data_IF_748107817101
#
_entry.id   IF_748107817101
#
_cell.length_a   1.000
_cell.length_b   1.000
_cell.length_c   1.000
_cell.angle_alpha   90.00
_cell.angle_beta   90.00
_cell.angle_gamma   90.00
#
_symmetry.space_group_name_H-M   'P 1'
#
loop_
_entity.id
_entity.type
_entity.pdbx_description
1 polymer ?
#
# COMPACT_ATOMS: atom_id res chain seq x y z
N UNK A 1 12.86 5.83 17.16
CA UNK A 1 13.35 4.63 16.92
C UNK A 1 12.34 3.22 16.67
N UNK A 2 11.32 2.97 17.66
CA UNK A 2 10.72 1.72 17.09
C UNK A 2 9.74 1.70 15.54
N UNK A 3 9.12 2.63 14.94
CA UNK A 3 8.61 3.05 13.82
C UNK A 3 9.77 2.32 12.56
N UNK A 4 11.17 2.41 12.92
CA UNK A 4 12.05 2.32 12.15
C UNK A 4 12.28 0.95 12.08
N UNK A 5 12.25 0.78 13.40
CA UNK A 5 12.75 -0.79 13.23
C UNK A 5 11.68 -2.01 13.08
N UNK A 6 10.53 -1.18 12.48
CA UNK A 6 9.50 -2.00 12.56
C UNK A 6 9.04 -1.62 11.04
N UNK A 7 9.74 -0.90 10.40
CA UNK A 7 9.49 -0.49 9.19
C UNK A 7 11.13 -1.35 8.35
N UNK A 8 12.30 -1.36 8.62
CA UNK A 8 12.96 -2.82 8.46
C UNK A 8 12.37 -3.99 8.80
N UNK A 9 11.74 -4.51 9.55
CA UNK A 9 11.36 -5.78 9.65
C UNK A 9 10.44 -6.12 8.89
N UNK A 10 9.15 -5.29 8.38
CA UNK A 10 8.07 -5.33 7.73
C UNK A 10 7.95 -5.93 6.45
N UNK A 11 9.09 -4.98 5.14
CA UNK A 11 9.12 -5.75 3.76
C UNK A 11 9.06 -7.67 3.95
N UNK A 12 10.56 -8.12 4.52
CA UNK A 12 10.62 -8.97 4.50
C UNK A 12 10.07 -10.31 5.15
N UNK A 13 9.07 -9.68 6.48
CA UNK A 13 8.21 -10.24 6.87
C UNK A 13 6.60 -10.59 5.99
N UNK A 14 6.58 -9.38 5.47
CA UNK A 14 5.39 -9.65 3.94
C UNK A 14 5.22 -10.08 3.06
N UNK A 15 6.96 -10.26 2.72
CA UNK A 15 7.02 -10.91 1.58
C UNK A 15 7.17 -12.54 1.87
N UNK A 16 7.60 -13.13 2.78
CA UNK A 16 7.71 -14.18 3.36
C UNK A 16 6.40 -15.03 3.22
N UNK A 17 5.61 -14.31 4.33
CA UNK A 17 4.02 -14.61 4.43
C UNK A 17 3.22 -14.44 2.73
N UNK A 18 3.86 -13.49 1.94
CA UNK A 18 2.91 -13.68 1.01
C UNK A 18 3.62 -15.20 -0.22
N UNK A 19 4.71 -15.04 0.01
CA UNK A 19 5.53 -16.32 -0.75
C UNK A 19 5.01 -17.88 0.37
N UNK A 20 4.68 -18.04 1.08
CA UNK A 20 4.28 -18.95 1.95
C UNK A 20 2.72 -19.38 1.59
N UNK A 21 1.96 -17.95 1.30
CA UNK A 21 0.69 -18.31 1.12
C UNK A 21 0.48 -18.57 -0.52
N UNK A 22 1.30 -17.85 -1.47
CA UNK A 22 1.41 -18.33 -2.85
C UNK A 22 1.66 -19.99 -2.59
N UNK A 23 2.58 -20.78 -2.20
CA UNK A 23 2.78 -22.09 -1.93
C UNK A 23 1.45 -22.61 -1.31
N UNK A 24 1.03 -22.52 -0.78
CA UNK A 24 -0.63 -22.94 0.21
C UNK A 24 -1.15 -23.01 -0.49
N UNK A 25 -1.93 -22.30 -1.88
CA UNK A 25 -2.36 -21.79 -2.87
C UNK A 25 -2.43 -23.46 -3.98
N UNK A 26 -1.41 -23.18 -4.35
CA UNK A 26 -0.08 -23.99 -5.24
C UNK A 26 -0.64 -25.64 -4.73
N UNK A 27 -0.60 -25.66 -3.42
CA UNK A 27 -0.65 -27.18 -2.90
C UNK A 27 -2.30 -27.43 -2.62
N UNK A 28 -3.14 -26.09 -2.30
CA UNK A 28 -4.66 -26.68 -2.52
C UNK A 28 -4.45 -26.58 -1.07
N UNK A 29 -3.92 -25.81 -0.09
CA UNK A 29 -4.14 -25.75 1.41
C UNK A 29 -4.87 -24.73 1.76
N UNK A 30 -6.63 -24.56 1.66
CA UNK A 30 -6.97 -23.88 2.05
C UNK A 30 -6.91 -22.56 3.28
N UNK A 31 -6.68 -23.76 4.07
CA UNK A 31 -6.79 -23.08 5.34
C UNK A 31 -5.30 -22.27 6.37
N UNK A 32 -4.61 -23.05 5.49
CA UNK A 32 -3.23 -22.39 5.57
C UNK A 32 -2.99 -21.57 4.88
N UNK A 33 -3.37 -21.59 3.67
CA UNK A 33 -3.43 -20.04 2.59
C UNK A 33 -4.29 -18.72 3.39
N UNK A 34 -5.60 -18.96 3.90
CA UNK A 34 -6.01 -18.25 4.65
C UNK A 34 -5.47 -17.63 6.11
N UNK A 35 -5.15 -18.98 6.43
CA UNK A 35 -4.46 -18.34 7.79
C UNK A 35 -3.18 -17.44 7.72
N UNK A 36 -2.43 -17.60 6.30
CA UNK A 36 -1.53 -17.10 6.16
C UNK A 36 -1.67 -15.32 5.40
N UNK A 37 -2.69 -15.38 4.80
CA UNK A 37 -3.12 -14.04 4.11
C UNK A 37 -3.95 -12.98 5.20
N UNK A 38 -4.57 -13.61 6.39
CA UNK A 38 -4.86 -12.85 7.28
C UNK A 38 -3.83 -12.68 8.67
N UNK A 39 -2.64 -13.36 8.50
CA UNK A 39 -1.50 -12.81 8.98
C UNK A 39 -0.91 -11.20 8.52
N UNK A 40 -0.93 -12.18 6.59
CA UNK A 40 0.02 -10.54 6.09
C UNK A 40 -1.22 -8.89 6.30
N UNK A 41 -2.72 -9.70 6.30
CA UNK A 41 -3.30 -8.13 6.23
C UNK A 41 -3.13 -7.91 8.04
N UNK A 42 -3.23 -8.82 9.02
CA UNK A 42 -3.00 -8.15 10.40
C UNK A 42 -1.65 -7.62 10.46
N UNK A 43 -0.25 -8.02 10.27
CA UNK A 43 0.81 -7.76 9.99
C UNK A 43 0.92 -5.99 9.33
N UNK A 44 0.17 -5.82 8.60
CA UNK A 44 0.04 -4.78 7.84
C UNK A 44 -0.79 -3.79 8.33
N UNK A 45 -1.63 -3.94 9.01
CA UNK A 45 -2.66 -3.14 9.44
C UNK A 45 -2.11 -2.95 10.52
N UNK A 46 -1.14 -3.43 11.21
CA UNK A 46 -0.52 -3.20 12.41
C UNK A 46 0.15 -2.40 12.82
N UNK A 47 1.10 -2.34 11.19
CA UNK A 47 2.55 -1.71 11.07
C UNK A 47 1.71 -0.66 10.91
N UNK A 48 0.44 0.07 9.82
CA UNK A 48 -0.03 1.20 9.06
C UNK A 48 -0.75 2.15 10.29
N UNK A 49 -1.31 1.13 11.32
CA UNK A 49 -1.76 1.75 12.32
C UNK A 49 -0.60 2.52 13.14
N UNK A 50 0.80 1.58 14.03
CA UNK A 50 1.38 2.26 14.08
C UNK A 50 2.26 3.41 13.73
N UNK A 51 2.27 3.45 12.24
CA UNK A 51 2.76 4.50 11.40
C UNK A 51 1.86 5.84 11.24
N UNK A 52 0.53 5.64 11.64
CA UNK A 52 -0.39 6.23 11.36
C UNK A 52 -0.22 7.62 12.44
N UNK A 53 -0.12 6.83 13.99
CA UNK A 53 -0.06 7.05 15.31
C UNK A 53 1.14 7.51 15.56
N UNK A 54 2.05 7.23 15.57
CA UNK A 54 3.50 7.83 15.76
C UNK A 54 4.22 8.52 14.95
N UNK A 55 4.22 7.47 13.65
CA UNK A 55 5.32 8.72 12.75
C UNK A 55 5.38 7.80 11.54
N UNK A 56 4.89 8.30 9.75
CA UNK A 56 5.08 7.14 8.92
C UNK A 56 6.52 7.27 8.26
N UNK A 57 7.33 8.01 9.06
CA UNK A 57 8.51 7.13 8.91
C UNK A 57 8.90 5.99 8.75
N UNK A 58 8.24 5.33 9.58
CA UNK A 58 8.43 3.17 8.79
C UNK A 58 8.24 2.99 7.94
N UNK A 59 7.15 3.48 7.20
CA UNK A 59 6.58 3.38 5.66
C UNK A 59 7.95 3.77 4.82
N UNK A 60 8.70 4.99 5.27
CA UNK A 60 9.73 5.34 4.46
C UNK A 60 10.59 4.26 4.30
N UNK A 61 10.93 3.62 5.47
CA UNK A 61 12.19 3.19 5.58
C UNK A 61 11.91 1.41 5.04
N UNK A 62 10.46 1.53 5.56
CA UNK A 62 9.82 -0.08 4.51
C UNK A 62 10.30 0.05 3.54
N UNK A 63 9.96 0.50 2.35
CA UNK A 63 10.21 1.14 1.30
C UNK A 63 11.28 0.95 0.82
N UNK A 64 12.28 1.96 1.27
CA UNK A 64 13.80 1.90 0.96
C UNK A 64 14.31 0.33 1.47
N UNK A 65 14.15 -0.30 2.81
CA UNK A 65 14.27 -2.23 2.75
C UNK A 65 13.63 -2.89 1.65
N UNK A 66 12.98 -2.39 1.05
CA UNK A 66 12.40 -3.13 -0.02
C UNK A 66 13.12 -3.18 -1.73
N UNK A 67 13.35 -1.72 -1.83
CA UNK A 67 14.16 -1.33 -2.76
C UNK A 67 15.60 -1.98 -2.53
N UNK A 68 16.16 -1.80 -1.59
CA UNK A 68 17.97 -2.51 -0.98
C UNK A 68 17.41 -3.69 -1.60
N UNK A 69 16.34 -4.51 -1.11
CA UNK A 69 16.20 -6.02 -1.41
C UNK A 69 16.28 -6.04 -3.13
N UNK A 70 15.60 -4.90 -3.99
CA UNK A 70 15.38 -4.92 -5.40
C UNK A 70 17.25 -4.43 -5.99
N UNK A 71 17.49 -4.38 -5.51
CA UNK A 71 19.07 -3.97 -5.99
C UNK A 71 20.05 -5.02 -5.77
N UNK A 72 20.02 -6.08 -4.01
CA UNK A 72 20.62 -7.23 -4.30
C UNK A 72 19.99 -8.08 -5.43
N UNK A 73 18.84 -8.16 -5.38
CA UNK A 73 18.43 -9.15 -6.32
C UNK A 73 18.76 -8.79 -7.86
N UNK A 74 18.73 -7.53 -8.68
CA UNK A 74 19.26 -7.15 -9.51
C UNK A 74 20.91 -7.20 -9.85
N UNK A 75 21.72 -6.87 -8.65
CA UNK A 75 23.12 -7.69 -8.56
C UNK A 75 23.72 -8.28 -8.71
N UNK A 76 22.47 -9.55 -8.42
CA UNK A 76 23.28 -10.54 -8.40
C UNK A 76 23.14 -11.71 -9.73
N UNK A 77 24.41 -12.42 -9.74
CA UNK A 77 24.50 -13.14 -11.39
C UNK A 77 23.29 -13.96 -11.69
N UNK A 78 22.70 -14.65 -10.67
CA UNK A 78 21.78 -15.63 -11.07
C UNK A 78 20.14 -14.79 -11.04
N UNK A 79 20.52 -13.77 -10.00
CA UNK A 79 19.20 -12.91 -10.23
C UNK A 79 18.09 -13.73 -9.07
N UNK A 80 16.83 -13.41 -9.09
CA UNK A 80 15.93 -14.50 -8.40
C UNK A 80 16.21 -15.85 -8.43
N UNK A 81 16.90 -16.47 -9.20
CA UNK A 81 17.85 -17.96 -9.02
C UNK A 81 18.36 -18.04 -7.65
N UNK A 82 18.86 -16.82 -7.26
CA UNK A 82 20.29 -17.35 -6.70
C UNK A 82 19.86 -16.95 -5.34
N UNK A 83 18.31 -16.61 -4.89
CA UNK A 83 17.27 -16.50 -3.88
C UNK A 83 17.50 -17.61 -2.76
N UNK A 84 17.85 -18.28 -1.58
CA UNK A 84 17.88 -19.38 -0.77
C UNK A 84 16.94 -19.78 -0.67
N UNK A 85 15.50 -19.47 -0.78
CA UNK A 85 14.41 -20.02 -0.48
C UNK A 85 13.65 -20.14 -1.46
N UNK A 86 12.75 -21.31 -1.83
CA UNK A 86 12.15 -21.27 -3.25
C UNK A 86 10.73 -20.67 -3.03
N UNK A 87 10.04 -20.08 -2.37
CA UNK A 87 8.96 -19.07 -2.00
C UNK A 87 9.57 -17.64 -2.48
N UNK A 88 11.02 -17.84 -2.34
CA UNK A 88 11.63 -16.26 -2.93
C UNK A 88 11.84 -16.38 -4.06
N UNK A 89 12.36 -17.40 -4.74
CA UNK A 89 12.36 -17.73 -6.37
C UNK A 89 11.30 -17.57 -6.90
N UNK A 90 10.08 -18.29 -6.63
CA UNK A 90 8.65 -17.98 -7.21
C UNK A 90 8.09 -16.58 -6.67
N UNK A 91 8.16 -16.00 -5.92
CA UNK A 91 7.56 -14.80 -5.48
C UNK A 91 8.40 -13.55 -6.12
N UNK A 92 9.32 -13.71 -6.51
CA UNK A 92 10.83 -12.28 -6.69
C UNK A 92 10.03 -12.18 -8.61
N UNK A 93 9.79 -12.96 -9.56
CA UNK A 93 9.40 -12.69 -10.20
C UNK A 93 8.14 -12.13 -10.37
N UNK A 94 7.01 -11.82 -9.61
CA UNK A 94 5.70 -11.36 -9.72
C UNK A 94 5.96 -10.23 -9.62
N UNK A 95 7.12 -8.96 -9.13
CA UNK A 95 7.27 -8.06 -9.32
C UNK A 95 7.03 -7.66 -7.40
N UNK A 96 6.78 -8.71 -6.76
CA UNK A 96 6.48 -8.38 -5.18
C UNK A 96 7.24 -7.48 -4.67
N UNK A 97 8.50 -7.25 -4.14
CA UNK A 97 9.32 -6.40 -3.87
C UNK A 97 8.92 -5.07 -4.27
N UNK A 98 8.74 -5.11 -5.48
CA UNK A 98 8.58 -3.06 -6.38
C UNK A 98 7.56 -3.04 -5.89
N UNK A 99 6.35 -4.13 -5.49
CA UNK A 99 5.17 -3.75 -5.26
C UNK A 99 5.19 -3.07 -3.95
N UNK A 100 5.56 -3.83 -2.80
CA UNK A 100 5.72 -3.56 -1.43
C UNK A 100 6.62 -2.51 -1.32
N UNK A 101 7.82 -1.90 -2.08
CA UNK A 101 8.34 -0.65 -1.75
C UNK A 101 7.81 0.44 -2.17
N UNK A 102 7.22 0.57 -3.66
CA UNK A 102 6.06 1.76 -4.49
C UNK A 102 5.11 1.83 -3.23
N UNK A 103 4.29 1.27 -2.52
CA UNK A 103 2.86 1.34 -1.76
C UNK A 103 3.55 1.97 -0.40
N UNK A 104 4.52 1.75 0.51
CA UNK A 104 5.00 1.41 1.42
C UNK A 104 5.73 3.09 1.39
N UNK A 105 6.62 3.52 0.29
CA UNK A 105 6.95 4.75 -0.15
C UNK A 105 5.83 5.79 -0.08
N UNK A 106 5.00 5.16 -1.20
CA UNK A 106 4.01 6.43 -1.56
C UNK A 106 2.82 6.49 -0.31
N UNK A 107 2.53 5.49 0.65
CA UNK A 107 1.82 5.65 1.84
C UNK A 107 2.52 6.17 2.44
N UNK A 108 4.16 6.17 3.12
CA UNK A 108 4.22 6.72 4.31
C UNK A 108 4.50 8.39 3.57
N UNK A 109 4.58 8.97 2.34
CA UNK A 109 4.00 10.29 1.39
C UNK A 109 2.48 10.79 2.13
N UNK A 110 1.71 9.88 1.59
CA UNK A 110 -0.11 10.08 1.67
C UNK A 110 0.20 10.14 3.24
N UNK A 111 0.38 9.92 3.60
CA UNK A 111 -0.07 9.43 5.61
C UNK A 111 0.40 11.00 5.81
N UNK A 112 1.78 11.62 5.63
CA UNK A 112 2.35 12.83 6.18
C UNK A 112 0.97 13.96 5.29
N UNK A 113 0.84 13.75 3.99
CA UNK A 113 -0.25 14.78 3.21
C UNK A 113 -1.78 14.95 3.99
N UNK A 114 -1.96 13.41 4.35
CA UNK A 114 -3.20 13.44 5.30
C UNK A 114 -2.96 13.74 7.11
N UNK A 115 -2.29 13.52 7.53
CA UNK A 115 -2.30 14.45 8.58
C UNK A 115 -2.23 15.83 8.48
N UNK A 116 -0.93 16.26 8.02
CA UNK A 116 -1.26 18.15 7.66
C UNK A 116 -2.52 18.41 7.13
N UNK A 117 -3.14 17.82 6.29
CA UNK A 117 -4.59 17.83 6.08
C UNK A 117 -5.62 18.00 6.86
N UNK A 118 -5.55 16.72 7.91
CA UNK A 118 -6.25 16.74 9.07
C UNK A 118 -6.44 18.27 9.84
N UNK A 119 -5.07 18.38 10.11
CA UNK A 119 -4.54 19.69 10.78
C UNK A 119 -5.17 21.05 10.40
N UNK A 120 -5.27 21.58 9.23
CA UNK A 120 -5.46 21.87 8.38
C UNK A 120 -7.30 22.47 8.73
N UNK A 121 -7.96 20.80 8.40
CA UNK A 121 -9.15 21.34 9.00
C UNK A 121 -9.74 21.45 10.42
N UNK A 122 -8.87 21.01 11.19
CA UNK A 122 -9.17 21.54 12.57
C UNK A 122 -8.66 23.33 12.73
N UNK A 123 -8.10 23.77 12.58
CA UNK A 123 -7.54 25.03 12.27
C UNK A 123 -8.54 25.64 11.54
N UNK A 124 -9.23 25.33 10.31
CA UNK A 124 -10.53 25.62 9.81
C UNK A 124 -11.49 25.67 10.62
N UNK A 125 -11.99 24.46 11.07
CA UNK A 125 -13.33 24.67 12.09
C UNK A 125 -13.28 25.19 13.17
N UNK A 126 -11.97 25.45 13.62
CA UNK A 126 -12.37 26.38 14.89
C UNK A 126 -12.20 28.23 14.34
N UNK A 127 -12.01 28.10 12.86
CA UNK A 127 -12.17 29.71 12.63
C UNK A 127 -13.78 29.70 11.95
N UNK A 128 -14.60 28.54 11.48
CA UNK A 128 -15.69 28.90 10.73
C UNK A 128 -16.48 28.78 12.46
N UNK A 129 -16.23 28.40 13.54
CA UNK A 129 -17.11 28.29 14.54
C UNK A 129 -16.93 29.53 15.25
N UNK A 130 -15.92 30.36 15.18
CA UNK A 130 -15.48 31.86 15.74
C UNK A 130 -16.02 32.82 14.47
N UNK A 131 -16.46 32.80 13.34
CA UNK A 131 -17.55 33.33 12.31
C UNK A 131 -19.02 32.82 13.13
N UNK A 132 -19.46 31.71 12.99
CA UNK A 132 -20.56 31.11 13.04
C UNK A 132 -20.73 32.06 14.73
N UNK A 133 -20.40 32.61 15.58
CA UNK A 133 -20.14 33.50 16.81
C UNK A 133 -20.98 34.91 16.70
N UNK A 134 -20.48 35.36 15.41
CA UNK A 134 -20.72 36.65 15.00
C UNK A 134 -22.60 37.09 14.59
N UNK A 135 -22.72 37.77 15.38
CA UNK A 135 -24.10 38.38 14.77
C UNK A 135 -24.25 39.05 13.81
N UNK A 136 -25.24 38.73 13.02
CA UNK A 136 -25.02 39.35 11.79
C UNK A 136 -24.72 39.26 10.30
N UNK A 137 -23.81 38.17 10.88
CA UNK A 137 -23.14 37.82 9.41
C UNK A 137 -23.56 36.38 9.18
N UNK A 138 -23.15 36.07 7.96
CA UNK A 138 -23.80 34.56 7.46
C UNK A 138 -22.22 34.28 7.28
N UNK A 139 -22.66 32.49 7.98
CA UNK A 139 -21.14 31.67 7.89
C UNK A 139 -21.51 31.65 6.61
N UNK A 140 -19.62 31.68 6.60
CA UNK A 140 -18.91 30.60 4.90
C UNK A 140 -19.21 28.93 5.23
N UNK A 141 -20.24 28.43 3.68
CA UNK A 141 -20.10 27.06 4.36
C UNK A 141 -19.03 26.06 3.95
N UNK A 142 -18.25 24.95 4.72
CA UNK A 142 -17.35 24.52 5.16
C UNK A 142 -17.21 23.74 3.48
N UNK A 143 -15.91 23.60 3.07
CA UNK A 143 -15.60 23.48 1.77
C UNK A 143 -16.14 22.20 1.28
N UNK A 144 -16.25 21.43 0.37
CA UNK A 144 -17.26 20.17 0.34
C UNK A 144 -15.80 19.57 -0.04
N UNK A 145 -15.70 17.95 0.21
CA UNK A 145 -14.64 16.96 -0.05
C UNK A 145 -15.19 15.88 -1.23
N UNK A 146 -16.45 16.02 -2.00
CA UNK A 146 -17.34 15.12 -2.74
C UNK A 146 -16.17 14.91 -3.78
N UNK A 147 -15.59 15.87 -4.31
CA UNK A 147 -14.74 15.80 -5.47
C UNK A 147 -13.29 14.97 -5.35
N UNK A 148 -13.03 15.15 -4.03
CA UNK A 148 -11.92 14.13 -3.68
C UNK A 148 -11.77 12.76 -3.82
N UNK A 149 -13.35 12.66 -3.03
CA UNK A 149 -13.73 10.53 -2.84
C UNK A 149 -13.55 10.30 -4.47
N UNK A 150 -14.62 11.20 -4.86
CA UNK A 150 -14.96 10.87 -6.55
C UNK A 150 -13.72 10.32 -7.09
N UNK A 151 -12.84 10.99 -7.75
CA UNK A 151 -11.21 11.23 -8.52
C UNK A 151 -10.35 10.30 -7.73
N UNK A 152 -10.33 10.37 -6.17
CA UNK A 152 -9.39 9.16 -5.55
C UNK A 152 -9.41 7.94 -6.21
N UNK A 153 -10.54 6.90 -6.42
CA UNK A 153 -10.71 5.69 -6.58
C UNK A 153 -10.60 5.71 -8.13
N UNK A 154 -11.00 6.39 -8.91
CA UNK A 154 -10.43 6.14 -10.47
C UNK A 154 -8.53 6.18 -10.64
N UNK A 155 -8.54 7.51 -10.25
CA UNK A 155 -7.07 7.48 -10.04
C UNK A 155 -6.09 6.58 -9.33
N UNK A 156 -6.39 6.05 -8.51
CA UNK A 156 -6.10 5.18 -7.58
C UNK A 156 -5.73 3.82 -7.97
N UNK A 157 -7.17 3.49 -8.67
CA UNK A 157 -7.27 1.85 -9.35
C UNK A 157 -6.06 1.97 -11.00
N UNK A 158 -6.11 3.41 -12.00
CA UNK A 158 -5.61 3.37 -13.14
C UNK A 158 -3.79 3.65 -12.41
N UNK A 159 -3.62 4.01 -11.52
CA UNK A 159 -1.85 3.91 -10.98
C UNK A 159 -1.32 2.82 -10.81
N UNK A 160 -2.55 2.68 -9.67
CA UNK A 160 -1.95 0.72 -9.44
C UNK A 160 -1.98 -0.28 -10.29
N UNK A 161 -3.42 -0.17 -11.04
CA UNK A 161 -3.48 -0.90 -11.80
C UNK A 161 -2.23 -1.03 -13.11
N UNK A 162 -2.11 -0.14 -13.57
CA UNK A 162 -1.08 0.34 -14.47
C UNK A 162 0.24 -0.02 -13.72
N UNK A 163 0.70 0.25 -12.71
CA UNK A 163 2.05 -0.46 -12.05
C UNK A 163 1.67 -1.65 -12.32
N UNK A 164 1.13 -2.50 -11.78
CA UNK A 164 0.84 -4.09 -11.79
C UNK A 164 1.16 -4.23 -12.89
N UNK A 165 0.04 -4.09 -13.96
CA UNK A 165 0.33 -4.54 -15.55
C UNK A 165 1.73 -4.28 -15.95
N UNK A 166 2.36 -3.45 -15.95
CA UNK A 166 4.15 -2.95 -16.03
C UNK A 166 4.67 -4.28 -15.55
N UNK A 167 4.63 -4.80 -14.19
CA UNK A 167 5.36 -5.47 -13.77
C UNK A 167 5.02 -7.35 -14.04
N UNK A 168 3.83 -7.19 -14.50
CA UNK A 168 3.09 -8.79 -15.21
C UNK A 168 3.71 -8.95 -16.08
N UNK A 169 3.90 -7.78 -17.18
CA UNK A 169 4.81 -8.21 -18.17
C UNK A 169 6.24 -8.22 -18.60
N UNK A 170 6.50 -7.04 -17.87
CA UNK A 170 8.24 -6.77 -18.56
C UNK A 170 9.23 -7.13 -17.35
N UNK A 171 8.48 -7.47 -15.95
CA UNK A 171 9.56 -7.69 -14.72
C UNK A 171 10.14 -8.81 -14.83
N UNK A 172 9.39 -10.21 -15.25
CA UNK A 172 10.30 -11.45 -14.89
C UNK A 172 11.30 -11.90 -15.60
N UNK A 173 11.25 -11.19 -17.04
CA UNK A 173 12.92 -11.42 -17.64
C UNK A 173 13.72 -10.54 -17.17
N UNK A 174 13.66 -9.43 -16.86
CA UNK A 174 14.52 -8.60 -16.21
C UNK A 174 15.70 -9.34 -15.06
N UNK A 175 14.35 -10.60 -14.12
CA UNK A 175 14.85 -10.96 -12.89
C UNK A 175 15.57 -11.96 -13.50
N UNK A 176 15.89 -12.72 -14.81
CA UNK A 176 15.72 -13.41 -15.02
C UNK A 176 17.63 -13.75 -15.27
N UNK A 177 18.28 -14.96 -15.01
CA UNK A 177 19.74 -15.29 -15.06
C UNK A 177 20.43 -14.42 -16.57
N UNK A 178 21.11 -14.13 -16.53
CA UNK A 178 22.19 -13.67 -17.81
C UNK A 178 21.31 -12.27 -18.42
N UNK A 179 19.88 -11.86 -17.64
CA UNK A 179 19.25 -10.39 -18.73
C UNK A 179 20.39 -10.01 -18.84
N UNK A 180 20.00 -7.98 -19.44
CA UNK A 180 20.57 -6.95 -19.54
C UNK A 180 19.70 -6.47 -18.87
N UNK A 181 20.51 -5.53 -18.17
CA UNK A 181 19.99 -4.45 -16.96
C UNK A 181 19.91 -3.04 -17.74
N UNK A 182 19.84 -2.70 -19.53
CA UNK A 182 20.00 -1.47 -19.65
C UNK A 182 18.63 -0.78 -20.20
N UNK A 183 17.68 -0.94 -21.30
CA UNK A 183 16.49 0.03 -21.61
C UNK A 183 15.39 -0.86 -20.65
N UNK A 184 15.73 -2.28 -20.08
CA UNK A 184 15.33 -3.14 -19.12
C UNK A 184 14.50 -2.59 -18.01
N UNK A 185 15.43 -1.53 -17.03
CA UNK A 185 15.14 -0.93 -16.10
C UNK A 185 13.64 0.22 -15.75
N UNK A 186 13.40 0.61 -17.20
CA UNK A 186 12.91 1.91 -17.72
C UNK A 186 11.05 0.97 -16.84
N UNK A 187 10.90 0.09 -17.68
CA UNK A 187 9.29 -0.53 -17.06
C UNK A 187 9.29 -0.63 -15.45
N UNK A 188 10.37 -1.43 -14.95
CA UNK A 188 10.18 -1.76 -13.42
C UNK A 188 9.92 -0.04 -12.81
N UNK A 189 10.74 0.64 -12.92
CA UNK A 189 11.05 2.16 -12.41
C UNK A 189 9.86 2.77 -12.86
N UNK A 190 9.25 3.03 -14.02
CA UNK A 190 8.03 3.43 -13.86
C UNK A 190 6.53 2.52 -13.19
N UNK A 191 6.70 1.24 -12.80
CA UNK A 191 5.70 0.59 -11.87
C UNK A 191 5.51 1.02 -10.73
N UNK A 192 7.36 1.20 -10.29
CA UNK A 192 7.42 1.83 -8.91
C UNK A 192 6.65 2.95 -8.57
N UNK A 193 6.79 3.88 -9.68
CA UNK A 193 6.67 5.30 -9.62
C UNK A 193 4.93 5.46 -9.36
N UNK A 194 4.27 4.25 -10.54
CA UNK A 194 2.66 4.44 -10.20
C UNK A 194 2.70 3.83 -8.99
N UNK A 195 3.06 2.66 -8.32
CA UNK A 195 2.53 2.09 -7.08
C UNK A 195 2.73 3.00 -6.37
N UNK A 196 3.65 3.89 -6.28
CA UNK A 196 4.11 5.07 -5.12
C UNK A 196 2.68 5.87 -5.17
N UNK A 197 2.77 6.83 -6.42
CA UNK A 197 1.59 7.71 -6.80
C UNK A 197 0.41 7.17 -6.23
N UNK A 198 -0.13 5.67 -6.59
CA UNK A 198 -1.82 5.35 -6.25
C UNK A 198 -1.80 5.71 -4.97
N UNK A 199 -0.75 5.23 -4.16
CA UNK A 199 -0.95 5.08 -2.68
C UNK A 199 -0.16 6.47 -2.20
N UNK A 200 0.02 7.73 -2.57
CA UNK A 200 0.28 8.95 -2.24
C UNK A 200 -1.02 9.97 -2.26
N UNK A 201 -1.46 9.27 -3.37
CA UNK A 201 -3.20 9.91 -3.31
C UNK A 201 -4.16 9.74 -2.05
N UNK A 202 -3.77 9.13 -1.25
CA UNK A 202 -4.41 8.58 -0.15
C UNK A 202 -4.41 9.96 0.93
N UNK A 203 -3.39 11.00 0.56
CA UNK A 203 -3.21 11.94 1.38
C UNK A 203 -4.31 13.11 1.10
N UNK A 204 -4.94 12.77 -0.47
CA UNK A 204 -6.60 13.88 -0.42
C UNK A 204 -7.22 12.75 -0.04
N UNK A 205 -8.02 11.94 -0.29
CA UNK A 205 -9.03 11.21 -0.09
C UNK A 205 -8.44 9.67 0.22
N UNK A 206 -8.49 8.99 1.25
CA UNK A 206 -8.09 7.63 1.68
C UNK A 206 -9.07 6.83 0.98
N UNK A 207 -10.35 7.38 0.56
CA UNK A 207 -11.38 5.86 -0.40
C UNK A 207 -10.83 5.14 -1.75
N UNK A 208 -9.83 5.96 -2.23
CA UNK A 208 -9.53 5.34 -3.26
C UNK A 208 -8.23 4.26 -3.30
N UNK A 209 -7.58 4.03 -2.17
CA UNK A 209 -7.03 3.39 -1.86
C UNK A 209 -7.12 1.73 -0.92
N UNK A 210 -8.38 2.36 -0.03
CA UNK A 210 -9.47 1.27 0.76
C UNK A 210 -10.19 0.45 -0.56
N UNK A 211 -10.78 0.89 -1.68
CA UNK A 211 -11.72 0.08 -2.54
C UNK A 211 -10.73 -0.24 -3.42
N UNK A 212 -10.07 0.08 -4.29
CA UNK A 212 -8.79 -0.20 -4.72
C UNK A 212 -7.99 -1.75 -4.41
N UNK A 213 -7.64 -1.52 -3.54
CA UNK A 213 -7.36 -1.95 -2.18
C UNK A 213 -8.15 -3.70 -1.74
N UNK A 214 -9.58 -3.56 -2.04
CA UNK A 214 -10.48 -4.63 -1.33
C UNK A 214 -10.71 -5.08 -3.02
N UNK A 215 -10.88 -4.48 -3.74
CA UNK A 215 -11.13 -5.40 -5.36
C UNK A 215 -9.74 -5.74 -5.72
N UNK A 216 -8.46 -5.49 -5.67
CA UNK A 216 -7.44 -6.09 -5.57
C UNK A 216 -7.19 -7.70 -5.25
N UNK A 217 -7.82 -6.97 -3.76
CA UNK A 217 -7.73 -8.63 -2.86
C UNK A 217 -8.60 -9.70 -3.39
N UNK A 218 -10.24 -9.48 -3.52
CA UNK A 218 -11.12 -9.89 -4.17
C UNK A 218 -11.01 -10.61 -5.39
N UNK A 219 -10.15 -9.82 -6.31
CA UNK A 219 -9.59 -10.01 -7.68
C UNK A 219 -8.77 -10.93 -8.36
N UNK A 220 -7.89 -11.36 -6.48
CA UNK A 220 -6.58 -12.52 -6.74
C UNK A 220 -7.37 -13.87 -6.91
N UNK A 221 -8.82 -13.97 -5.77
CA UNK A 221 -9.37 -14.87 -5.32
C UNK A 221 -9.36 -16.49 -6.79
N UNK A 222 -9.84 -15.85 -7.40
CA UNK A 222 -10.13 -17.52 -8.85
C UNK A 222 -8.54 -17.45 -8.50
N UNK A 223 -7.81 -17.06 -9.18
CA UNK A 223 -6.05 -17.74 -9.29
C UNK A 223 -6.01 -18.44 -8.19
N UNK A 224 -6.27 -17.52 -6.66
CA UNK A 224 -5.58 -18.30 -5.35
C UNK A 224 -6.80 -19.60 -5.16
N UNK A 225 -7.50 -19.68 -5.57
CA UNK A 225 -8.68 -20.60 -5.20
C UNK A 225 -8.30 -22.00 -6.14
N UNK A 226 -7.34 -21.61 -7.65
CA UNK A 226 -7.87 -22.34 -8.77
C UNK A 226 -7.87 -24.16 -8.41
N UNK A 227 -7.10 -24.62 -7.75
CA UNK A 227 -6.42 -25.65 -7.22
C UNK A 227 -7.45 -26.96 -6.20
N UNK A 228 -7.96 -25.36 -5.64
CA UNK A 228 -8.92 -25.97 -4.59
C UNK A 228 -10.81 -26.29 -4.80
N UNK A 229 -10.96 -25.21 -6.17
CA UNK A 229 -11.83 -25.01 -6.90
C UNK A 229 -11.50 -24.83 -8.57
N UNK A 230 -11.49 -25.64 -9.10
CA UNK A 230 -10.99 -25.42 -10.61
C UNK A 230 -11.85 -24.62 -11.38
N UNK A 231 -13.00 -24.94 -11.13
CA UNK A 231 -14.33 -24.17 -11.73
C UNK A 231 -14.81 -22.93 -11.29
N UNK A 232 -14.12 -22.38 -10.49
CA UNK A 232 -13.95 -20.77 -10.46
C UNK A 232 -13.59 -20.25 -11.83
N UNK A 233 -15.03 -19.19 -12.02
CA UNK A 233 -14.55 -18.34 -13.49
C UNK A 233 -13.30 -17.53 -12.95
N UNK A 234 -13.00 -16.60 -13.89
CA UNK A 234 -11.67 -15.91 -13.98
C UNK A 234 -10.23 -16.48 -13.64
N UNK A 235 -10.08 -17.80 -13.29
CA UNK A 235 -9.08 -17.87 -13.04
C UNK A 235 -8.01 -18.23 -14.40
N UNK A 236 -8.62 -18.52 -15.60
CA UNK A 236 -7.87 -18.77 -16.98
C UNK A 236 -7.72 -17.41 -17.29
N UNK A 237 -8.88 -16.13 -16.85
CA UNK A 237 -8.16 -15.00 -17.21
C UNK A 237 -7.03 -14.57 -16.83
N UNK A 238 -7.20 -14.28 -15.13
CA UNK A 238 -5.86 -14.27 -14.62
C UNK A 238 -4.81 -14.72 -14.90
N UNK A 239 -4.34 -16.27 -15.38
CA UNK A 239 -3.47 -16.81 -15.86
C UNK A 239 -2.95 -15.89 -17.38
N UNK A 240 -3.42 -15.26 -17.68
CA UNK A 240 -3.18 -14.52 -19.17
C UNK A 240 -2.64 -13.39 -18.84
N UNK A 241 -3.53 -12.58 -17.78
CA UNK A 241 -3.00 -11.21 -17.76
C UNK A 241 -1.99 -11.26 -16.23
N UNK A 242 -1.57 -12.39 -16.13
CA UNK A 242 -0.71 -12.34 -14.59
C UNK A 242 0.86 -13.89 -15.36
N UNK A 243 1.13 -13.49 -16.52
CA UNK A 243 2.05 -15.17 -17.12
C UNK A 243 2.24 -15.94 -16.42
N UNK A 244 3.68 -14.63 -14.97
CA UNK A 244 4.52 -14.79 -14.12
C UNK A 244 3.80 -15.14 -12.78
N UNK A 245 2.46 -15.01 -12.40
CA UNK A 245 1.73 -15.48 -11.24
C UNK A 245 0.68 -15.89 -11.11
N UNK A 246 0.58 -17.41 -11.40
CA UNK A 246 -0.14 -17.88 -11.72
C UNK A 246 -1.50 -18.00 -10.59
N UNK A 247 -0.65 -17.66 -9.20
CA UNK A 247 -1.20 -17.63 -7.73
C UNK A 247 -2.56 -16.66 -7.90
N UNK A 248 -1.75 -15.27 -8.58
CA UNK A 248 -2.78 -13.70 -8.42
C UNK A 248 -1.64 -13.57 -7.31
N UNK A 249 -1.02 -14.15 -6.67
CA UNK A 249 -0.09 -13.43 -4.99
C UNK A 249 0.18 -12.19 -5.39
N UNK A 250 0.45 -11.53 -6.61
CA UNK A 250 1.10 -9.88 -6.98
C UNK A 250 -0.59 -9.18 -6.48
N UNK A 251 -1.67 -9.37 -6.95
CA UNK A 251 -2.88 -9.00 -6.56
C UNK A 251 -2.88 -8.48 -5.06
N UNK A 252 -3.07 -10.12 -4.35
CA UNK A 252 -3.35 -10.27 -3.17
C UNK A 252 -2.32 -9.07 -2.45
N UNK A 253 -1.08 -9.79 -2.43
CA UNK A 253 -0.56 -8.48 -1.59
C UNK A 253 -0.45 -6.72 -1.90
N UNK A 254 -0.91 -6.43 -3.24
CA UNK A 254 -0.77 -4.98 -3.36
C UNK A 254 -2.18 -4.90 -2.99
N UNK A 255 -3.20 -5.27 -2.97
CA UNK A 255 -4.47 -5.02 -2.33
C UNK A 255 -4.85 -5.13 -0.77
N UNK A 256 -3.63 -6.17 -0.36
CA UNK A 256 -3.51 -6.25 0.94
C UNK A 256 -3.10 -4.83 1.79
N UNK A 257 -1.71 -4.49 1.34
CA UNK A 257 -0.62 -3.37 1.51
C UNK A 257 -1.75 -2.03 1.48
N UNK A 258 -2.25 -1.87 -0.04
CA UNK A 258 -3.16 -1.03 -0.21
C UNK A 258 -4.23 -0.50 0.78
N UNK A 259 -5.01 -1.65 0.83
CA UNK A 259 -6.21 -1.34 1.64
C UNK A 259 -5.79 -0.71 3.00
N UNK A 260 -5.05 -1.45 3.89
CA UNK A 260 -4.11 -1.18 5.56
C UNK A 260 -3.93 0.61 4.99
N UNK A 261 -2.74 0.35 4.17
CA UNK A 261 -1.44 1.85 3.95
C UNK A 261 -3.16 2.94 4.06
N UNK A 262 -4.34 3.06 3.06
CA UNK A 262 -5.88 3.74 3.28
C UNK A 262 -6.27 3.96 4.67
N UNK A 263 -6.33 2.63 5.37
CA UNK A 263 -6.41 2.43 6.56
C UNK A 263 -5.77 3.74 8.21
N UNK A 264 -4.20 3.33 7.18
CA UNK A 264 -3.09 4.10 8.21
C UNK A 264 -3.19 5.52 7.80
N UNK A 265 -3.77 6.06 6.70
CA UNK A 265 -4.01 7.61 6.09
C UNK A 265 -5.31 7.78 6.61
N UNK A 266 -6.23 7.37 6.78
CA UNK A 266 -7.46 8.02 7.39
C UNK A 266 -7.23 8.02 8.99
N UNK A 267 -6.47 6.88 9.60
CA UNK A 267 -6.20 7.19 11.01
C UNK A 267 -4.95 8.61 11.42
N UNK A 268 -4.17 8.38 10.27
CA UNK A 268 -3.25 9.65 10.62
C UNK A 268 -3.72 11.27 10.64
N UNK A 269 -5.05 11.27 9.29
CA UNK A 269 -5.94 12.44 9.35
C UNK A 269 -6.24 12.46 10.73
N UNK A 270 -7.59 11.75 11.45
CA UNK A 270 -7.65 11.46 12.68
C UNK A 270 -7.04 12.46 13.68
N UNK A 271 -5.63 11.89 13.73
CA UNK A 271 -5.15 11.93 14.50
C UNK A 271 -4.65 13.68 14.51
N UNK A 272 -3.83 13.93 13.25
CA UNK A 272 -4.08 15.05 12.85
C UNK A 272 -5.04 16.25 13.11
N UNK A 273 -5.75 16.00 12.98
CA UNK A 273 -7.53 16.46 13.24
C UNK A 273 -6.98 17.01 15.04
N UNK A 274 -7.22 15.81 15.72
CA UNK A 274 -7.39 15.71 17.04
C UNK A 274 -6.22 16.36 18.08
N UNK A 275 -5.52 16.36 17.37
CA UNK A 275 -4.01 16.85 18.41
C UNK A 275 -3.81 18.34 17.90
N UNK A 276 -4.56 18.82 16.67
CA UNK A 276 -4.77 20.45 16.30
C UNK A 276 -5.63 21.04 17.43
N UNK A 277 -6.75 20.27 17.45
CA UNK A 277 -8.04 20.48 18.24
C UNK A 277 -7.63 20.95 19.21
N UNK A 278 -6.37 20.09 20.45
CA UNK A 278 -6.04 19.78 21.58
C UNK A 278 -5.36 21.00 22.07
N UNK A 279 -4.68 21.29 20.97
CA UNK A 279 -3.33 22.49 21.45
C UNK A 279 -4.18 23.77 21.07
N UNK A 280 -5.51 23.97 20.29
CA UNK A 280 -6.23 25.10 20.29
C UNK A 280 -6.50 25.56 21.28
N UNK A 281 -7.46 24.37 21.56
CA UNK A 281 -8.50 24.86 23.33
C UNK A 281 -7.25 24.89 23.93
N UNK A 282 -6.18 24.26 24.01
CA UNK A 282 -5.24 24.80 25.46
C UNK A 282 -4.39 26.08 25.59
N UNK A 283 -4.19 26.85 24.37
CA UNK A 283 -4.08 28.20 23.97
C UNK A 283 -5.47 29.09 24.77
N UNK A 284 -6.60 28.57 24.36
CA UNK A 284 -7.54 29.60 24.45
C UNK A 284 -8.28 29.63 26.02
N UNK A 285 -7.92 28.64 26.88
CA UNK A 285 -7.80 28.48 28.48
C UNK A 285 -6.46 28.12 28.90
N UNK A 286 -5.87 29.52 29.09
CA UNK A 286 -4.54 28.67 29.82
C UNK A 286 -4.69 28.65 31.37
N UNK A 287 -3.74 27.59 32.26
CA UNK A 287 -3.64 27.30 33.22
C UNK A 287 -4.16 28.45 34.40
N UNK A 288 -4.79 28.19 35.34
CA UNK A 288 -5.42 29.16 35.80
C UNK A 288 -4.12 28.98 37.24
N UNK A 289 -2.71 30.21 36.56
CA UNK A 289 -1.82 30.34 38.05
C UNK A 289 -2.19 31.08 39.16
#
# INVERSE_FOLDING_TARGET
MLTAAVGVVLPPLTLALAGATAQASTAGQLLRMIVLGLLTLLLSALAQWLFAVRSSLGGLVGGVVALVAQAIILLSLERAAAAPFEWARSLIPTGAVLIVAGLLLGGSWGMRRARRAGRAEARLSVRLGASDRKLGVTPAAPPSRRRDHVISFPLTAVAVGAGLALLAVGYAPLVSPGASLGGALLEPALALVLLALGTTLTGRSTLGARVTGALLALFSLPAMLAQVWPQLPGAGLLARLLPHDPTGISLLLAGTVLVTVGWGAHLARRRGRAGELAELHSRETPPHV
#
